data_IF_133988690167
#
_entry.id   IF_133988690167
#
_cell.length_a   1.000
_cell.length_b   1.000
_cell.length_c   1.000
_cell.angle_alpha   90.00
_cell.angle_beta   90.00
_cell.angle_gamma   90.00
#
_symmetry.space_group_name_H-M   'P 1'
#
loop_
_entity.id
_entity.type
_entity.pdbx_description
1 polymer ?
#
# COMPACT_ATOMS: atom_id res chain seq x y z
N UNK A 1 -25.49 -17.54 39.94
CA UNK A 1 -23.78 -17.88 39.84
C UNK A 1 -23.27 -16.90 38.64
N UNK A 2 -22.68 -15.83 39.00
CA UNK A 2 -22.12 -15.16 37.81
C UNK A 2 -21.18 -15.32 37.27
N UNK A 3 -20.83 -15.68 35.94
CA UNK A 3 -19.42 -15.98 35.32
C UNK A 3 -18.42 -14.86 35.20
N UNK A 4 -17.13 -14.77 35.30
CA UNK A 4 -16.87 -13.52 35.41
C UNK A 4 -16.36 -13.32 34.24
N UNK A 5 -16.49 -12.30 33.51
CA UNK A 5 -16.52 -11.24 31.92
C UNK A 5 -15.38 -10.39 31.93
N UNK A 6 -14.57 -10.33 31.38
CA UNK A 6 -13.40 -9.06 31.50
C UNK A 6 -13.70 -9.09 29.64
N UNK A 7 -14.03 -7.68 29.71
CA UNK A 7 -13.66 -7.07 28.64
C UNK A 7 -12.40 -6.47 28.06
N UNK A 8 -11.73 -7.11 27.31
CA UNK A 8 -10.39 -7.13 26.52
C UNK A 8 -10.80 -5.69 25.16
N UNK A 9 -10.28 -4.45 25.42
CA UNK A 9 -10.39 -3.84 24.26
C UNK A 9 -9.03 -4.43 23.35
N UNK A 10 -9.90 -4.64 22.96
CA UNK A 10 -8.45 -5.57 21.10
C UNK A 10 -8.02 -4.04 20.29
N UNK A 11 -7.45 -3.21 20.14
CA UNK A 11 -7.01 -1.98 18.91
C UNK A 11 -7.40 -2.66 17.63
N UNK A 12 -8.84 -2.83 17.16
CA UNK A 12 -9.31 -2.67 15.72
C UNK A 12 -8.84 -1.04 14.88
N UNK A 13 -7.38 -1.33 14.58
CA UNK A 13 -7.48 -0.12 14.16
C UNK A 13 -5.74 0.04 12.97
N UNK A 14 -5.47 -0.87 12.52
CA UNK A 14 -4.04 -0.81 11.86
C UNK A 14 -4.56 -0.85 10.23
N UNK A 15 -4.12 0.04 9.77
CA UNK A 15 -4.61 -0.40 7.90
C UNK A 15 -3.68 -0.62 7.04
N UNK A 16 -3.03 -2.11 6.79
CA UNK A 16 -1.51 -2.22 6.31
C UNK A 16 -2.07 -2.29 4.71
N UNK A 17 -1.04 -1.37 4.13
CA UNK A 17 -1.38 -1.63 2.42
C UNK A 17 0.06 -1.90 2.19
N UNK A 18 0.54 -2.66 0.65
CA UNK A 18 1.56 -3.24 0.88
C UNK A 18 1.89 -3.07 -0.81
N UNK A 19 2.23 -1.99 -1.23
CA UNK A 19 2.40 -1.29 -2.70
C UNK A 19 3.66 -2.06 -3.32
N UNK A 20 3.56 -2.90 -4.47
CA UNK A 20 4.24 -4.07 -4.98
C UNK A 20 4.51 -2.92 -6.76
N UNK A 21 5.57 -2.49 -6.82
CA UNK A 21 5.58 -1.77 -7.74
C UNK A 21 7.22 -2.52 -9.22
N UNK A 22 6.52 -3.03 -10.19
CA UNK A 22 7.32 -3.21 -11.45
C UNK A 22 8.37 -1.92 -11.68
N UNK A 23 9.61 -3.11 -12.14
CA UNK A 23 10.44 -2.05 -12.38
C UNK A 23 11.17 -2.88 -13.56
N UNK A 24 10.66 -3.58 -14.19
CA UNK A 24 11.39 -4.21 -15.46
C UNK A 24 10.93 -3.69 -16.97
N UNK A 25 11.36 -3.65 -18.21
CA UNK A 25 12.07 -3.01 -19.10
C UNK A 25 10.76 -2.39 -19.69
N UNK A 26 9.99 -3.08 -19.49
CA UNK A 26 8.29 -2.31 -20.30
C UNK A 26 8.20 -1.28 -19.30
N UNK A 27 8.41 -1.19 -17.84
CA UNK A 27 7.21 0.03 -17.44
C UNK A 27 8.15 1.22 -17.95
N UNK A 28 8.89 1.33 -18.75
CA UNK A 28 9.97 2.85 -19.18
C UNK A 28 8.90 2.73 -20.42
N UNK A 29 8.00 2.16 -20.99
CA UNK A 29 7.26 3.07 -21.74
C UNK A 29 6.20 4.03 -21.88
N UNK A 30 5.93 5.01 -22.89
CA UNK A 30 5.15 5.80 -22.94
C UNK A 30 3.71 5.82 -23.53
N UNK A 31 3.54 4.77 -23.31
CA UNK A 31 1.68 4.36 -24.40
C UNK A 31 1.14 4.44 -22.50
N UNK A 32 1.69 4.67 -21.10
CA UNK A 32 1.08 5.65 -20.50
C UNK A 32 2.08 7.04 -20.08
N UNK A 33 1.46 7.97 -20.45
CA UNK A 33 2.25 9.49 -20.19
C UNK A 33 2.49 9.74 -19.03
N UNK A 34 3.82 10.13 -18.50
CA UNK A 34 5.08 10.41 -19.03
C UNK A 34 5.94 8.88 -19.49
N UNK A 35 6.09 8.24 -18.83
CA UNK A 35 6.25 6.89 -18.69
C UNK A 35 5.07 6.18 -17.65
N UNK A 36 5.16 4.45 -17.58
CA UNK A 36 4.26 3.33 -17.12
C UNK A 36 4.74 3.62 -15.56
N UNK A 37 5.94 3.40 -15.22
CA UNK A 37 6.94 3.68 -14.14
C UNK A 37 6.22 5.19 -13.35
N UNK A 38 6.27 6.41 -14.05
CA UNK A 38 6.24 7.13 -13.63
C UNK A 38 4.88 7.90 -13.51
N UNK A 39 3.90 7.12 -13.86
CA UNK A 39 2.58 7.32 -14.26
C UNK A 39 1.82 5.97 -12.33
N UNK A 40 2.57 4.85 -12.52
CA UNK A 40 2.56 3.89 -11.37
C UNK A 40 3.16 4.64 -10.17
N UNK A 41 4.41 5.82 -10.07
CA UNK A 41 4.76 6.38 -9.08
C UNK A 41 3.56 7.50 -8.46
N UNK A 42 2.64 8.22 -9.29
CA UNK A 42 2.15 9.26 -9.43
C UNK A 42 0.38 8.63 -8.63
N UNK A 43 0.20 7.67 -9.17
CA UNK A 43 -0.89 6.50 -8.41
C UNK A 43 -0.70 6.06 -7.32
N UNK A 44 0.62 5.17 -7.00
CA UNK A 44 1.03 4.95 -5.34
C UNK A 44 0.59 6.65 -4.31
N UNK A 45 1.24 7.40 -4.93
CA UNK A 45 1.16 9.09 -4.16
C UNK A 45 -0.14 8.71 -3.90
N UNK A 46 -1.13 9.38 -5.19
CA UNK A 46 -2.77 9.51 -4.90
C UNK A 46 -3.56 8.23 -3.53
N UNK A 47 -2.54 7.02 -3.38
CA UNK A 47 -2.72 5.95 -2.74
C UNK A 47 -2.98 6.34 -1.17
N UNK A 48 -1.58 6.66 -0.98
CA UNK A 48 -0.98 7.18 0.41
C UNK A 48 -1.42 8.40 0.74
N UNK A 49 -1.90 9.31 -0.21
CA UNK A 49 -2.93 10.56 0.28
C UNK A 49 -3.86 10.02 1.20
N UNK A 50 -4.40 9.49 0.17
CA UNK A 50 -6.36 8.93 1.12
C UNK A 50 -5.88 8.07 2.17
N UNK A 51 -4.74 7.60 2.49
CA UNK A 51 -4.52 6.83 3.65
C UNK A 51 -5.57 7.12 5.31
N UNK A 52 -5.37 6.68 6.17
CA UNK A 52 -5.54 7.07 7.61
C UNK A 52 -4.13 7.59 7.70
N UNK A 53 -4.20 8.65 8.78
CA UNK A 53 -2.88 8.92 9.39
C UNK A 53 -2.42 7.97 10.27
N UNK A 54 -2.83 6.65 10.44
CA UNK A 54 -2.45 5.60 11.33
C UNK A 54 -2.20 4.05 10.33
N UNK A 55 -2.35 4.41 9.33
CA UNK A 55 -1.68 3.72 8.23
C UNK A 55 -0.28 2.86 8.39
N UNK A 56 -0.07 1.65 7.86
CA UNK A 56 1.17 1.43 7.96
C UNK A 56 1.45 0.84 6.15
N UNK A 57 2.79 1.62 6.26
CA UNK A 57 2.59 1.48 4.41
C UNK A 57 4.12 0.54 4.02
N UNK A 58 4.24 -0.52 3.78
CA UNK A 58 5.10 -1.37 2.80
C UNK A 58 5.13 -1.13 1.72
N UNK A 59 6.33 -1.00 0.99
CA UNK A 59 6.81 -0.75 -0.46
C UNK A 59 8.00 -1.80 -0.67
N UNK A 60 7.39 -2.68 -1.92
CA UNK A 60 8.27 -3.32 -2.90
C UNK A 60 8.54 -3.00 -4.14
N UNK A 61 9.96 -2.96 -4.57
CA UNK A 61 10.22 -3.19 -6.05
C UNK A 61 11.01 -4.30 -6.51
N UNK A 62 10.41 -5.05 -7.45
CA UNK A 62 10.76 -5.94 -8.31
C UNK A 62 11.13 -6.44 -9.40
N UNK A 63 11.69 -7.01 -9.94
CA UNK A 63 12.18 -6.64 -11.41
C UNK A 63 12.08 -8.08 -11.86
N UNK A 64 11.78 -9.12 -12.72
CA UNK A 64 11.98 -10.57 -12.63
C UNK A 64 12.82 -10.39 -14.16
N UNK A 65 14.14 -11.02 -13.52
CA UNK A 65 15.73 -11.04 -13.86
C UNK A 65 14.83 -12.22 -15.44
#
# INVERSE_FOLDING_TARGET
>A
MARPQASIRVPKGQTSVMLAVDVSGSMAATDVQPTRIEAAIAAGRTLIDKLPSNAQVGLVIFNAQ
#
